data_IF_891869048728
#
_entry.id   IF_891869048728
#
_cell.length_a   1.000
_cell.length_b   1.000
_cell.length_c   1.000
_cell.angle_alpha   90.00
_cell.angle_beta   90.00
_cell.angle_gamma   90.00
#
_symmetry.space_group_name_H-M   'P 1'
#
loop_
_entity.id
_entity.type
_entity.pdbx_description
1 polymer ?
#
# COMPACT_ATOMS: atom_id res chain seq x y z
N UNK A 1 32.31 -37.16 11.10
CA UNK A 1 32.17 -36.11 11.08
C UNK A 1 31.25 -35.72 9.73
N UNK A 2 30.40 -36.55 9.49
CA UNK A 2 29.62 -35.97 8.03
C UNK A 2 28.47 -35.30 8.05
N UNK A 3 28.33 -35.20 9.33
CA UNK A 3 27.14 -34.60 9.60
C UNK A 3 26.53 -33.31 9.42
N UNK A 4 25.31 -32.88 8.53
CA UNK A 4 25.25 -31.04 8.42
C UNK A 4 25.79 -30.47 9.39
N UNK A 5 25.49 -30.32 10.52
CA UNK A 5 26.06 -29.41 11.69
C UNK A 5 27.39 -29.29 11.82
N UNK A 6 27.74 -30.33 11.54
CA UNK A 6 29.74 -29.92 11.34
C UNK A 6 30.48 -29.88 10.22
N UNK A 7 29.65 -30.28 8.99
CA UNK A 7 30.04 -29.45 7.69
C UNK A 7 29.83 -27.92 7.79
N UNK A 8 29.19 -27.50 8.68
CA UNK A 8 28.71 -26.15 8.50
C UNK A 8 29.57 -25.25 9.37
N UNK A 9 29.99 -26.14 10.75
CA UNK A 9 30.95 -25.52 11.64
C UNK A 9 32.22 -26.36 11.40
N UNK A 10 33.02 -25.62 10.38
CA UNK A 10 34.81 -25.63 10.80
C UNK A 10 35.12 -27.22 11.00
N UNK A 11 35.00 -27.93 10.61
CA UNK A 11 35.12 -29.14 10.56
C UNK A 11 36.83 -29.56 10.60
N UNK A 12 37.92 -28.68 10.26
CA UNK A 12 38.69 -28.64 9.77
C UNK A 12 39.55 -28.27 11.67
N UNK A 13 39.17 -27.81 12.40
CA UNK A 13 39.72 -27.84 14.30
C UNK A 13 39.37 -28.97 14.61
N UNK A 14 38.02 -29.33 14.33
CA UNK A 14 37.49 -30.93 15.09
C UNK A 14 38.84 -31.70 14.37
N UNK A 15 38.92 -31.79 13.32
CA UNK A 15 39.82 -32.83 12.41
C UNK A 15 40.87 -32.70 12.94
N UNK A 16 42.29 -31.53 13.62
CA UNK A 16 43.14 -31.06 13.54
C UNK A 16 43.66 -31.45 14.80
N UNK A 17 42.67 -31.15 16.27
CA UNK A 17 42.63 -32.14 16.93
C UNK A 17 42.39 -33.51 17.31
N UNK A 18 41.48 -34.30 16.34
CA UNK A 18 41.68 -35.99 16.44
C UNK A 18 43.51 -36.16 15.82
N UNK A 19 43.43 -35.87 14.46
CA UNK A 19 44.96 -35.58 14.05
C UNK A 19 46.02 -35.71 14.98
N UNK A 20 45.47 -34.43 16.17
CA UNK A 20 47.25 -33.85 17.03
C UNK A 20 47.17 -35.09 17.86
N UNK A 21 46.00 -35.50 18.50
CA UNK A 21 45.67 -36.69 19.92
C UNK A 21 46.30 -38.12 19.35
N UNK A 22 46.12 -38.53 18.46
CA UNK A 22 45.82 -39.99 17.62
C UNK A 22 45.04 -40.61 18.28
N UNK A 23 43.91 -40.01 18.64
CA UNK A 23 42.56 -40.71 19.13
C UNK A 23 42.11 -41.67 18.13
N UNK A 24 42.01 -43.23 18.89
CA UNK A 24 41.71 -43.88 17.41
C UNK A 24 40.35 -44.19 18.09
N UNK A 25 39.69 -44.34 15.94
CA UNK A 25 38.29 -44.24 15.48
C UNK A 25 37.05 -44.79 16.08
N UNK A 26 37.65 -45.69 16.79
CA UNK A 26 36.51 -46.82 18.13
C UNK A 26 36.34 -46.30 19.16
N UNK A 27 37.01 -45.41 19.47
CA UNK A 27 36.92 -44.98 21.17
C UNK A 27 35.91 -43.48 20.96
N UNK A 28 34.77 -43.85 21.99
CA UNK A 28 34.16 -42.67 22.44
C UNK A 28 34.89 -41.63 22.87
N UNK A 29 34.70 -40.22 21.96
CA UNK A 29 35.20 -39.23 22.47
C UNK A 29 34.35 -38.30 23.54
N UNK A 30 34.60 -38.45 25.01
CA UNK A 30 34.06 -37.57 25.70
C UNK A 30 34.41 -36.13 25.59
N UNK A 31 35.15 -35.53 25.14
CA UNK A 31 35.51 -34.12 24.89
C UNK A 31 34.64 -32.85 25.19
N UNK A 32 34.25 -32.85 26.38
CA UNK A 32 33.39 -31.12 26.94
C UNK A 32 34.31 -30.24 26.20
N UNK A 33 35.23 -30.33 25.36
CA UNK A 33 35.20 -29.16 24.03
C UNK A 33 34.47 -29.50 23.12
N UNK A 34 34.59 -30.42 22.25
CA UNK A 34 33.60 -31.10 21.53
C UNK A 34 31.96 -30.67 21.92
N UNK A 35 31.73 -31.18 22.76
CA UNK A 35 29.98 -30.95 23.18
C UNK A 35 29.70 -29.32 23.17
N UNK A 36 30.86 -28.16 23.84
CA UNK A 36 30.40 -27.15 24.08
C UNK A 36 30.90 -26.09 22.59
N UNK A 37 31.55 -27.20 21.73
CA UNK A 37 31.93 -26.69 20.33
C UNK A 37 30.36 -26.92 19.31
N UNK A 38 29.68 -28.02 19.39
CA UNK A 38 28.87 -28.63 19.18
C UNK A 38 27.22 -27.57 19.88
N UNK A 39 27.78 -27.26 21.50
CA UNK A 39 26.67 -26.45 21.72
C UNK A 39 26.38 -24.73 21.25
N UNK A 40 27.84 -24.18 20.85
CA UNK A 40 28.18 -23.56 20.22
C UNK A 40 27.29 -23.04 19.00
N UNK A 41 27.20 -23.93 18.10
CA UNK A 41 26.91 -24.40 16.70
C UNK A 41 25.83 -24.18 17.05
N UNK A 42 25.13 -24.93 17.73
CA UNK A 42 23.22 -25.13 17.43
C UNK A 42 23.02 -23.40 18.40
N UNK A 43 23.33 -23.12 18.86
CA UNK A 43 23.35 -21.78 19.18
C UNK A 43 23.27 -20.45 18.40
N UNK A 44 24.39 -20.26 17.17
CA UNK A 44 24.41 -19.96 16.80
C UNK A 44 23.85 -19.78 15.05
N UNK A 45 23.07 -21.42 14.83
CA UNK A 45 21.99 -21.56 13.96
C UNK A 45 20.94 -21.25 14.39
N UNK A 46 20.29 -21.17 15.64
CA UNK A 46 18.93 -20.91 16.11
C UNK A 46 19.06 -19.71 16.41
N UNK A 47 20.52 -18.51 16.61
CA UNK A 47 20.43 -17.31 16.38
C UNK A 47 19.69 -17.00 14.71
N UNK A 48 20.81 -17.32 14.06
CA UNK A 48 20.46 -17.38 12.62
C UNK A 48 19.10 -17.39 11.97
N UNK A 49 18.40 -18.55 12.01
CA UNK A 49 16.68 -18.77 12.14
C UNK A 49 16.04 -17.65 13.04
N UNK A 50 16.54 -17.13 13.87
CA UNK A 50 15.60 -16.42 15.28
C UNK A 50 15.68 -15.10 14.37
N UNK A 51 16.87 -14.60 13.95
CA UNK A 51 17.15 -13.05 12.83
C UNK A 51 16.28 -13.45 11.54
N UNK A 52 15.98 -14.34 10.85
CA UNK A 52 15.14 -14.93 10.05
C UNK A 52 14.21 -14.31 10.41
N UNK A 53 13.63 -14.92 10.74
CA UNK A 53 12.07 -15.36 11.43
C UNK A 53 11.43 -13.81 12.21
N UNK A 54 12.44 -12.98 12.65
CA UNK A 54 12.24 -11.88 12.99
C UNK A 54 12.21 -11.05 12.19
N UNK A 55 12.60 -10.69 11.01
CA UNK A 55 13.05 -10.45 9.66
C UNK A 55 11.50 -10.18 8.92
N UNK A 56 10.92 -11.60 8.88
CA UNK A 56 9.82 -12.04 8.60
C UNK A 56 8.75 -11.51 9.10
N UNK A 57 8.87 -11.31 10.09
CA UNK A 57 7.64 -11.27 11.42
C UNK A 57 7.56 -9.56 11.56
N UNK A 58 8.57 -9.12 11.08
CA UNK A 58 8.80 -7.33 11.17
C UNK A 58 7.63 -6.97 9.49
N UNK A 59 7.98 -7.74 8.39
CA UNK A 59 6.73 -7.44 7.11
C UNK A 59 5.19 -7.91 7.56
N UNK A 60 5.11 -9.11 7.85
CA UNK A 60 3.91 -9.87 8.62
C UNK A 60 2.72 -8.40 9.55
N UNK A 61 4.21 -7.93 10.42
CA UNK A 61 3.67 -6.83 10.88
C UNK A 61 2.66 -5.51 10.62
N UNK A 62 3.53 -5.19 9.18
CA UNK A 62 3.04 -3.87 8.82
C UNK A 62 1.70 -4.55 7.70
N UNK A 63 2.12 -5.36 7.54
CA UNK A 63 0.78 -6.22 6.73
C UNK A 63 -0.21 -6.32 7.57
N UNK A 64 -0.43 -6.97 8.66
CA UNK A 64 -1.68 -7.15 9.65
C UNK A 64 -2.18 -5.78 9.76
N UNK A 65 -1.13 -4.44 9.86
CA UNK A 65 -1.30 -3.16 10.68
C UNK A 65 -2.56 -3.19 9.89
N UNK A 66 -1.81 -3.30 8.16
CA UNK A 66 -3.12 -2.23 6.92
C UNK A 66 -4.00 -3.21 6.91
N UNK A 67 -3.60 -4.55 7.03
CA UNK A 67 -4.64 -5.49 6.85
C UNK A 67 -5.93 -5.25 7.62
N UNK A 68 -5.96 -5.34 8.61
CA UNK A 68 -6.62 -4.94 9.76
C UNK A 68 -7.51 -3.80 9.82
N UNK A 69 -6.43 -2.75 9.16
CA UNK A 69 -7.86 -1.18 8.64
C UNK A 69 -8.24 -1.45 7.59
N UNK A 70 -8.09 -2.00 6.29
CA UNK A 70 -8.93 -2.33 5.16
C UNK A 70 -10.18 -3.19 5.41
N UNK A 71 -9.83 -4.31 6.51
CA UNK A 71 -10.91 -5.06 6.85
C UNK A 71 -11.54 -4.63 7.95
N UNK A 72 -11.65 -3.47 8.90
CA UNK A 72 -12.71 -2.99 9.06
C UNK A 72 -13.51 -2.51 8.36
N UNK A 73 -12.77 -1.14 7.31
CA UNK A 73 -13.62 -0.51 6.89
C UNK A 73 -14.61 -1.55 5.72
N UNK A 74 -14.00 -2.30 5.13
CA UNK A 74 -14.36 -3.63 4.23
C UNK A 74 -15.94 -4.03 5.19
N UNK A 75 -15.76 -4.77 6.40
CA UNK A 75 -16.48 -4.70 7.47
C UNK A 75 -18.09 -3.85 8.02
N UNK A 76 -17.60 -2.46 7.95
CA UNK A 76 -18.33 -1.44 7.79
C UNK A 76 -19.01 -1.23 6.78
N UNK A 77 -18.64 -1.32 5.58
CA UNK A 77 -19.64 -1.35 4.03
C UNK A 77 -20.38 -2.43 3.80
N UNK A 78 -20.04 -3.37 4.75
CA UNK A 78 -20.76 -5.28 4.52
C UNK A 78 -21.92 -5.06 5.70
N UNK A 79 -21.86 -4.21 6.84
CA UNK A 79 -22.79 -4.31 7.98
C UNK A 79 -24.07 -3.53 7.64
N UNK A 80 -23.81 -2.92 6.23
CA UNK A 80 -24.59 -1.38 5.56
C UNK A 80 -24.67 -0.20 6.46
N UNK A 81 -23.76 -0.06 6.63
CA UNK A 81 -23.76 1.34 7.42
C UNK A 81 -23.83 2.76 6.10
N UNK A 82 -24.12 3.83 6.28
CA UNK A 82 -24.12 4.78 5.40
C UNK A 82 -23.20 5.35 5.60
N UNK A 83 -22.86 5.42 3.87
CA UNK A 83 -21.44 5.42 3.43
C UNK A 83 -21.60 6.75 2.52
N UNK A 84 -22.56 7.77 2.49
CA UNK A 84 -23.13 8.40 1.27
C UNK A 84 -21.82 9.75 1.77
N UNK A 85 -21.58 9.85 3.02
CA UNK A 85 -20.65 10.65 2.67
C UNK A 85 -19.42 10.58 2.99
N UNK A 86 -18.62 9.40 3.08
CA UNK A 86 -17.35 8.40 2.56
C UNK A 86 -17.51 9.01 1.15
N UNK A 87 -18.74 8.52 0.47
CA UNK A 87 -18.16 8.90 -0.98
C UNK A 87 -18.44 10.35 -1.63
N UNK A 88 -19.08 11.14 -0.91
CA UNK A 88 -19.17 12.39 -1.16
C UNK A 88 -17.38 13.39 -0.52
N UNK A 89 -17.13 12.35 -0.13
CA UNK A 89 -15.94 12.84 0.22
C UNK A 89 -14.69 12.73 -0.74
N UNK A 90 -14.63 11.17 -1.57
CA UNK A 90 -14.31 10.35 -2.49
C UNK A 90 -14.17 11.73 -3.66
N UNK A 91 -15.38 12.11 -3.55
CA UNK A 91 -15.98 13.03 -5.02
C UNK A 91 -15.24 14.25 -4.85
N UNK A 92 -15.01 14.82 -3.97
CA UNK A 92 -14.48 16.24 -3.43
C UNK A 92 -12.57 16.06 -3.42
N UNK A 93 -12.35 14.92 -2.96
CA UNK A 93 -10.92 15.16 -3.10
C UNK A 93 -10.60 14.83 -4.87
N UNK A 94 -11.29 13.86 -5.20
CA UNK A 94 -10.52 13.78 -6.79
C UNK A 94 -10.59 14.84 -7.45
N UNK A 95 -11.95 15.63 -7.63
CA UNK A 95 -12.21 16.97 -8.45
C UNK A 95 -11.08 17.89 -8.30
N UNK A 96 -10.94 18.13 -6.56
CA UNK A 96 -9.99 18.86 -6.00
C UNK A 96 -8.60 18.40 -6.31
N UNK A 97 -8.20 17.33 -6.18
CA UNK A 97 -6.87 16.98 -6.95
C UNK A 97 -6.69 16.86 -8.35
N UNK A 98 -7.62 16.98 -9.37
CA UNK A 98 -7.81 17.47 -10.49
C UNK A 98 -7.50 18.65 -11.10
N UNK A 99 -8.10 19.53 -10.05
CA UNK A 99 -7.90 21.12 -10.32
C UNK A 99 -7.08 21.50 -9.36
N UNK A 100 -5.68 20.92 -8.71
CA UNK A 100 -4.50 20.72 -8.12
C UNK A 100 -3.69 20.60 -8.66
N UNK A 101 -3.90 19.68 -9.56
CA UNK A 101 -2.66 19.11 -10.70
C UNK A 101 -2.84 20.04 -12.09
N UNK A 102 -4.11 20.43 -11.90
CA UNK A 102 -3.72 21.55 -13.67
C UNK A 102 -3.43 23.14 -13.17
N UNK A 103 -3.63 23.34 -11.97
CA UNK A 103 -3.55 25.07 -11.25
C UNK A 103 -2.39 24.91 -10.15
N UNK A 104 -1.52 23.49 -9.83
CA UNK A 104 -0.29 23.83 -9.33
C UNK A 104 1.16 24.25 -9.22
N UNK A 105 1.17 24.86 -10.97
CA UNK A 105 2.24 25.50 -11.69
C UNK A 105 1.35 26.75 -12.01
N UNK A 106 2.80 27.43 -12.33
CA UNK A 106 2.26 28.84 -13.34
C UNK A 106 1.21 29.27 -12.97
N UNK A 107 0.40 30.49 -13.95
CA UNK A 107 -0.20 31.43 -13.63
C UNK A 107 -1.19 31.20 -14.26
N UNK A 108 -2.92 32.18 -13.94
CA UNK A 108 -4.43 31.35 -14.41
C UNK A 108 -4.08 31.09 -15.89
N UNK A 109 -3.84 32.28 -16.93
CA UNK A 109 -3.64 32.16 -18.13
C UNK A 109 -2.87 31.06 -18.65
N UNK A 110 -1.89 30.52 -18.07
CA UNK A 110 -0.85 29.27 -18.46
C UNK A 110 -1.57 27.97 -18.21
N UNK A 111 -2.83 28.11 -17.39
CA UNK A 111 -3.34 26.66 -16.92
C UNK A 111 -3.89 25.81 -18.62
N UNK A 112 -3.83 24.91 -18.10
CA UNK A 112 -4.57 24.30 -19.41
C UNK A 112 -6.05 23.48 -18.88
N UNK A 113 -6.73 24.31 -19.26
CA UNK A 113 -8.24 24.30 -18.37
C UNK A 113 -9.12 23.45 -19.45
N UNK A 114 -8.30 22.91 -20.72
CA UNK A 114 -9.00 22.30 -21.81
C UNK A 114 -8.78 21.10 -21.28
N UNK A 115 -7.57 20.35 -20.91
CA UNK A 115 -7.34 18.94 -20.71
C UNK A 115 -7.72 18.86 -19.26
N UNK A 116 -8.19 19.81 -18.36
CA UNK A 116 -9.07 19.79 -17.27
C UNK A 116 -10.50 19.06 -17.07
N UNK A 117 -11.22 19.65 -18.49
CA UNK A 117 -11.96 19.45 -18.54
C UNK A 117 -12.51 18.22 -19.37
N UNK A 118 -11.20 17.83 -20.03
CA UNK A 118 -11.75 16.69 -20.82
C UNK A 118 -11.23 15.69 -19.91
N UNK A 119 -10.39 15.81 -18.92
CA UNK A 119 -10.05 14.38 -17.74
C UNK A 119 -11.39 14.65 -16.79
N UNK A 120 -11.66 15.81 -16.10
CA UNK A 120 -13.10 15.42 -15.45
C UNK A 120 -14.70 15.04 -16.25
N UNK A 121 -14.71 15.11 -17.51
CA UNK A 121 -15.75 15.03 -18.05
C UNK A 121 -15.32 13.16 -18.48
N UNK A 122 -14.56 12.74 -18.34
CA UNK A 122 -14.33 11.41 -17.88
C UNK A 122 -15.06 10.37 -16.44
N UNK A 123 -15.26 11.49 -15.63
CA UNK A 123 -15.47 11.03 -14.32
C UNK A 123 -17.36 11.42 -14.22
N UNK A 124 -17.28 12.45 -14.32
CA UNK A 124 -19.16 13.07 -14.60
C UNK A 124 -19.80 13.88 -15.12
N UNK A 125 -20.41 14.28 -15.78
CA UNK A 125 -21.13 15.25 -16.55
C UNK A 125 -21.54 16.30 -16.14
N UNK A 126 -19.74 17.24 -16.36
CA UNK A 126 -19.91 18.22 -15.88
C UNK A 126 -20.78 19.23 -16.91
N UNK A 127 -21.60 20.29 -16.18
CA UNK A 127 -22.67 21.28 -16.07
C UNK A 127 -22.32 22.54 -16.45
N UNK A 128 -20.74 22.90 -16.51
CA UNK A 128 -20.39 23.78 -16.20
C UNK A 128 -19.08 24.10 -17.23
N UNK A 129 -19.32 25.31 -18.13
CA UNK A 129 -18.15 25.64 -18.62
C UNK A 129 -17.14 26.48 -18.27
N UNK A 130 -15.84 26.80 -18.98
CA UNK A 130 -15.04 27.22 -18.72
C UNK A 130 -15.25 28.81 -18.29
N UNK A 131 -16.12 29.21 -19.86
CA UNK A 131 -16.47 30.47 -19.89
C UNK A 131 -17.73 30.92 -18.74
N UNK A 132 -18.18 29.99 -18.32
CA UNK A 132 -19.15 30.23 -17.09
C UNK A 132 -18.26 30.73 -16.12
N UNK A 133 -17.63 29.85 -15.68
CA UNK A 133 -16.61 30.38 -14.89
C UNK A 133 -15.90 31.39 -14.72
N UNK A 134 -14.94 31.63 -15.99
CA UNK A 134 -14.51 33.01 -15.94
C UNK A 134 -15.66 34.10 -15.85
N UNK A 135 -16.66 34.20 -16.36
CA UNK A 135 -17.75 34.97 -16.74
C UNK A 135 -17.98 35.47 -14.67
N UNK A 136 -18.10 34.65 -14.12
CA UNK A 136 -18.76 34.67 -12.94
C UNK A 136 -17.15 34.86 -11.94
N UNK A 137 -15.95 34.45 -12.47
CA UNK A 137 -14.46 35.14 -11.57
C UNK A 137 -14.46 36.49 -11.85
N UNK A 138 -14.71 37.45 -12.80
CA UNK A 138 -14.70 38.89 -13.36
C UNK A 138 -14.76 38.96 -14.47
N UNK A 139 -14.85 38.31 -15.60
CA UNK A 139 -14.74 38.02 -17.13
C UNK A 139 -13.44 38.19 -17.73
N UNK A 140 -12.35 37.52 -16.84
CA UNK A 140 -11.67 37.11 -17.30
C UNK A 140 -10.49 35.85 -17.36
N UNK A 141 -9.65 34.98 -17.84
CA UNK A 141 -8.88 34.10 -17.30
C UNK A 141 -8.49 34.36 -16.08
N UNK A 142 -7.65 35.63 -15.95
CA UNK A 142 -6.71 35.87 -15.12
C UNK A 142 -7.30 36.18 -13.24
N UNK A 143 -8.35 36.33 -13.87
CA UNK A 143 -9.59 36.18 -12.26
C UNK A 143 -9.60 34.92 -11.80
N UNK A 144 -9.34 33.85 -12.37
CA UNK A 144 -9.68 32.70 -12.00
C UNK A 144 -8.57 32.54 -10.86
N UNK A 145 -8.98 31.45 -10.08
CA UNK A 145 -8.05 31.01 -8.74
C UNK A 145 -7.99 29.91 -8.03
N UNK A 146 -6.92 28.74 -8.04
CA UNK A 146 -7.26 27.06 -7.79
C UNK A 146 -8.52 26.78 -6.92
N UNK A 147 -8.54 28.04 -5.96
CA UNK A 147 -10.03 27.85 -4.82
C UNK A 147 -10.99 27.61 -5.50
N UNK A 148 -11.37 29.28 -6.29
CA UNK A 148 -12.53 29.09 -6.58
C UNK A 148 -13.06 27.82 -7.90
N UNK A 149 -11.97 28.07 -8.73
CA UNK A 149 -12.21 26.53 -9.70
C UNK A 149 -12.63 25.24 -9.03
N UNK A 150 -11.77 24.76 -7.55
CA UNK A 150 -11.47 24.02 -7.29
C UNK A 150 -13.31 23.93 -6.28
N UNK A 151 -13.89 24.82 -5.73
CA UNK A 151 -15.20 25.37 -5.05
C UNK A 151 -16.30 24.86 -5.93
N UNK A 152 -16.43 25.69 -7.15
CA UNK A 152 -17.05 25.22 -8.11
C UNK A 152 -17.41 23.90 -8.90
N UNK A 153 -16.06 23.18 -9.16
CA UNK A 153 -16.43 21.83 -9.82
C UNK A 153 -16.67 20.60 -8.72
N UNK A 154 -15.85 20.92 -7.86
CA UNK A 154 -17.08 20.20 -6.53
C UNK A 154 -18.27 20.17 -6.78
N UNK A 155 -19.07 21.41 -6.10
CA UNK A 155 -20.09 22.05 -5.93
C UNK A 155 -20.94 21.17 -7.36
N UNK A 156 -20.60 21.64 -8.57
CA UNK A 156 -21.27 20.70 -9.96
C UNK A 156 -20.91 19.00 -9.78
N UNK A 157 -19.76 18.64 -9.46
CA UNK A 157 -20.06 17.19 -9.21
C UNK A 157 -20.61 16.77 -8.13
N UNK A 158 -20.89 17.28 -6.92
CA UNK A 158 -21.94 17.22 -5.50
C UNK A 158 -23.73 17.51 -6.42
N UNK A 159 -23.42 18.45 -7.50
CA UNK A 159 -25.06 18.67 -8.04
C UNK A 159 -25.45 17.13 -8.99
N UNK A 160 -24.44 16.87 -9.28
CA UNK A 160 -24.37 15.55 -11.06
C UNK A 160 -24.94 14.83 -9.92
N UNK A 161 -23.95 14.20 -8.62
CA UNK A 161 -24.16 12.71 -7.61
C UNK A 161 -25.69 13.20 -7.27
N UNK A 162 -26.03 14.49 -6.77
CA UNK A 162 -27.72 14.44 -5.93
C UNK A 162 -28.87 14.15 -7.14
N UNK A 163 -28.43 14.86 -8.46
CA UNK A 163 -29.39 13.91 -9.80
C UNK A 163 -29.51 12.62 -10.17
N UNK A 164 -28.34 12.36 -9.68
CA UNK A 164 -27.81 10.58 -10.07
C UNK A 164 -29.01 9.86 -9.16
N UNK A 165 -29.02 10.51 -8.11
CA UNK A 165 -29.27 9.87 -6.61
C UNK A 165 -31.30 10.25 -6.47
N UNK A 166 -31.33 11.21 -6.85
CA UNK A 166 -32.82 11.15 -6.95
C UNK A 166 -33.41 10.57 -8.42
N UNK A 167 -32.74 10.47 -9.34
CA UNK A 167 -33.29 9.46 -10.68
C UNK A 167 -33.39 7.78 -10.30
N UNK A 168 -32.55 7.41 -9.57
CA UNK A 168 -31.96 5.69 -9.15
C UNK A 168 -32.87 6.18 -7.71
N UNK A 169 -33.26 6.72 -6.80
CA UNK A 169 -33.90 6.44 -5.03
C UNK A 169 -32.67 6.47 -4.60
N UNK A 170 -33.22 6.45 -3.29
CA UNK A 170 -32.03 6.73 -2.09
C UNK A 170 -31.42 4.73 -1.83
N UNK A 171 -32.70 4.02 -1.67
CA UNK A 171 -32.17 2.49 -1.53
C UNK A 171 -31.31 1.96 -2.25
N UNK A 172 -31.35 2.23 -3.72
CA UNK A 172 -30.72 1.81 -4.90
C UNK A 172 -29.18 2.57 -4.85
N UNK A 173 -29.24 3.99 -4.46
CA UNK A 173 -27.91 4.46 -4.24
C UNK A 173 -26.57 3.74 -3.45
N UNK A 174 -27.72 3.84 -2.45
CA UNK A 174 -26.92 3.41 -0.82
C UNK A 174 -26.22 1.85 -1.73
N UNK A 175 -27.40 1.00 -2.01
CA UNK A 175 -26.26 -0.56 -2.42
C UNK A 175 -25.45 -0.55 -3.37
N UNK A 176 -25.54 0.49 -4.96
CA UNK A 176 -24.67 0.65 -5.27
C UNK A 176 -23.78 1.29 -5.19
N UNK A 177 -23.93 2.39 -4.27
CA UNK A 177 -22.11 2.40 -3.77
C UNK A 177 -21.56 1.65 -3.00
N UNK A 178 -21.87 1.10 -1.96
CA UNK A 178 -21.48 -0.40 -1.15
C UNK A 178 -20.90 -1.06 -2.18
N UNK A 179 -21.72 -1.74 -3.52
CA UNK A 179 -21.39 -2.43 -4.36
C UNK A 179 -19.83 -1.87 -5.34
N UNK A 180 -19.80 -0.70 -5.42
CA UNK A 180 -18.61 0.07 -5.92
C UNK A 180 -17.36 0.09 -5.29
N UNK A 181 -17.79 0.76 -4.03
CA UNK A 181 -16.61 0.66 -2.91
C UNK A 181 -15.78 -0.52 -2.48
N UNK A 182 -16.54 -1.78 -2.28
CA UNK A 182 -15.80 -3.26 -2.08
C UNK A 182 -15.43 -3.31 -3.09
N UNK A 183 -15.90 -3.77 -4.59
CA UNK A 183 -15.57 -4.09 -5.62
C UNK A 183 -13.97 -3.11 -5.98
N UNK A 184 -13.66 -1.90 -5.61
CA UNK A 184 -12.64 -0.95 -5.53
C UNK A 184 -11.54 -1.30 -4.44
N UNK A 185 -12.24 -1.48 -2.65
CA UNK A 185 -11.37 -2.21 -2.33
C UNK A 185 -10.83 -3.40 -2.22
N UNK A 186 -11.62 -4.06 -2.76
CA UNK A 186 -11.32 -5.69 -2.79
C UNK A 186 -10.24 -5.66 -4.23
N UNK A 187 -9.99 -5.10 -5.37
CA UNK A 187 -9.01 -5.10 -6.00
C UNK A 187 -7.95 -4.14 -5.83
N UNK A 188 -8.19 -3.09 -5.31
CA UNK A 188 -7.15 -2.27 -4.74
C UNK A 188 -5.91 -3.04 -3.30
N UNK A 189 -6.72 -3.72 -2.58
CA UNK A 189 -5.80 -4.29 -1.55
C UNK A 189 -5.12 -5.69 -2.41
N UNK A 190 -5.75 -6.20 -3.05
CA UNK A 190 -5.11 -7.23 -3.75
C UNK A 190 -3.63 -6.75 -4.95
N UNK A 191 -4.12 -5.69 -5.73
CA UNK A 191 -3.19 -4.88 -6.14
C UNK A 191 -1.80 -4.68 -5.29
N UNK A 192 -2.19 -4.08 -4.39
CA UNK A 192 -1.32 -3.31 -3.16
C UNK A 192 -0.73 -4.79 -2.37
N UNK A 193 -1.20 -6.11 -2.06
CA UNK A 193 -0.66 -7.22 -1.62
C UNK A 193 0.23 -7.98 -2.56
N UNK A 194 -0.29 -7.83 -3.94
CA UNK A 194 1.38 -8.49 -4.89
C UNK A 194 2.32 -7.33 -4.99
N UNK A 195 2.13 -6.00 -5.03
CA UNK A 195 3.32 -5.25 -4.88
C UNK A 195 3.95 -5.15 -3.62
N UNK A 196 3.73 -5.47 -2.67
CA UNK A 196 4.51 -5.91 -1.18
C UNK A 196 5.15 -7.05 -1.12
N UNK A 197 4.34 -8.60 -1.47
CA UNK A 197 5.19 -9.45 -1.87
C UNK A 197 6.15 -9.34 -2.88
N UNK A 198 6.21 -8.68 -3.71
CA UNK A 198 6.92 -7.84 -5.04
C UNK A 198 8.73 -6.97 -4.24
N UNK A 199 8.24 -6.27 -3.62
CA UNK A 199 9.22 -5.30 -2.94
C UNK A 199 9.46 -5.82 -1.74
N UNK A 200 9.07 -6.94 -1.13
CA UNK A 200 9.78 -7.96 -0.17
C UNK A 200 10.85 -8.78 -0.89
N UNK A 201 10.85 -9.14 -2.21
CA UNK A 201 11.66 -10.22 -2.96
C UNK A 201 12.99 -8.94 -3.92
N UNK A 202 12.51 -7.95 -3.67
CA UNK A 202 13.49 -6.93 -4.69
C UNK A 202 13.89 -5.72 -3.13
N UNK A 203 13.68 -5.91 -2.28
CA UNK A 203 14.65 -5.53 -1.32
C UNK A 203 15.75 -6.44 -1.25
N UNK A 204 15.13 -7.74 -0.80
CA UNK A 204 16.76 -8.84 -0.77
C UNK A 204 17.78 -8.66 -1.99
N UNK A 205 17.23 -8.56 -2.87
CA UNK A 205 17.98 -8.46 -3.96
C UNK A 205 19.17 -6.75 -4.08
N UNK A 206 18.68 -5.53 -3.49
CA UNK A 206 19.44 -4.56 -3.57
C UNK A 206 20.19 -4.26 -2.46
N UNK A 207 19.76 -4.99 -1.07
CA UNK A 207 21.02 -5.18 0.01
C UNK A 207 22.31 -5.87 0.00
N UNK A 208 22.45 -6.88 -1.08
CA UNK A 208 23.67 -7.28 -1.30
C UNK A 208 24.44 -6.46 -2.27
#
# INVERSE_FOLDING_TARGET
>A
LEDDLMRLFKSDMVDAFLRRFNVPDDVPIEAKMVTNAIKSAQSQVEAQNFEIRKDVLKYDDVLNRQRLVIYDERRRVLSGEDIEEQVRTFIRDTVAGYVKSATGEGYPESWNLDRLWTALGQLYPISVTVKDLEDEAGGSRDALTSDFLSAELVADAEAAYDAREESLGEDVTRELERRVILSVLDRKWREHLYEMDYLRDGIGLRAM
#
